data_IF_347945475754
#
_entry.id   IF_347945475754
#
_cell.length_a   1.000
_cell.length_b   1.000
_cell.length_c   1.000
_cell.angle_alpha   90.00
_cell.angle_beta   90.00
_cell.angle_gamma   90.00
#
_symmetry.space_group_name_H-M   'P 1'
#
loop_
_entity.id
_entity.type
_entity.pdbx_description
1 polymer ?
#
# COMPACT_ATOMS: atom_id res chain seq x y z
N UNK A 1 -22.51 -14.56 9.85
CA UNK A 1 -23.43 -15.53 9.61
C UNK A 1 -24.16 -16.21 10.45
N UNK A 2 -24.80 -16.06 11.32
CA UNK A 2 -25.19 -17.36 12.26
C UNK A 2 -26.60 -17.79 11.82
N UNK A 3 -26.78 -19.05 11.05
CA UNK A 3 -27.69 -19.96 11.13
C UNK A 3 -28.53 -20.19 12.82
N UNK A 4 -29.81 -19.92 13.23
CA UNK A 4 -30.52 -20.86 14.07
C UNK A 4 -31.29 -19.68 14.53
N UNK A 5 -32.02 -20.29 16.21
CA UNK A 5 -32.94 -19.39 16.73
C UNK A 5 -32.57 -18.44 17.24
N UNK A 6 -33.82 -16.88 16.75
CA UNK A 6 -33.66 -15.40 17.03
C UNK A 6 -33.31 -15.27 17.82
N UNK A 7 -32.71 -15.66 19.17
CA UNK A 7 -31.93 -15.71 20.10
C UNK A 7 -30.43 -15.79 19.84
N UNK A 8 -29.90 -16.50 19.79
CA UNK A 8 -28.47 -16.36 19.19
C UNK A 8 -27.71 -15.59 18.44
N UNK A 9 -28.81 -15.09 17.71
CA UNK A 9 -28.00 -14.01 16.61
C UNK A 9 -27.23 -12.90 17.42
N UNK A 10 -28.40 -12.70 18.10
CA UNK A 10 -28.86 -11.45 18.76
C UNK A 10 -27.37 -11.38 20.48
N UNK A 11 -27.42 -12.39 20.93
CA UNK A 11 -26.15 -12.42 21.81
C UNK A 11 -24.65 -12.81 21.55
N UNK A 12 -24.96 -13.46 20.36
CA UNK A 12 -22.91 -13.62 19.11
C UNK A 12 -23.15 -12.25 19.23
N UNK A 13 -24.05 -10.96 18.33
CA UNK A 13 -23.86 -9.86 18.49
C UNK A 13 -23.19 -9.01 19.51
N UNK A 14 -24.14 -9.24 20.76
CA UNK A 14 -23.78 -8.80 21.60
C UNK A 14 -22.29 -9.05 22.32
N UNK A 15 -21.84 -10.48 21.93
CA UNK A 15 -20.68 -10.59 22.47
C UNK A 15 -19.79 -10.01 21.11
N UNK A 16 -19.72 -10.07 20.02
CA UNK A 16 -18.77 -9.56 18.98
C UNK A 16 -18.95 -7.81 19.40
N UNK A 17 -19.74 -7.45 19.32
CA UNK A 17 -19.70 -5.65 19.81
C UNK A 17 -19.28 -5.53 21.19
N UNK A 18 -19.07 -6.13 22.09
CA UNK A 18 -18.80 -5.99 23.34
C UNK A 18 -17.17 -6.23 23.17
N UNK A 19 -16.95 -7.05 22.47
CA UNK A 19 -15.14 -7.91 22.09
C UNK A 19 -14.37 -7.35 21.43
N UNK A 20 -15.15 -7.07 20.33
CA UNK A 20 -14.63 -6.46 18.61
C UNK A 20 -15.25 -4.86 18.86
N UNK A 21 -16.16 -4.41 19.15
CA UNK A 21 -16.59 -3.22 18.68
C UNK A 21 -16.04 -2.28 18.79
N UNK A 22 -14.50 -2.16 19.14
CA UNK A 22 -13.70 -1.22 19.02
C UNK A 22 -12.51 -1.12 17.37
N UNK A 23 -12.82 -2.60 17.06
CA UNK A 23 -12.29 -2.94 15.81
C UNK A 23 -12.37 -3.11 15.07
N UNK A 24 -14.24 -4.19 14.64
CA UNK A 24 -14.96 -3.90 13.84
C UNK A 24 -16.59 -3.42 13.93
N UNK A 25 -17.03 -3.22 12.80
CA UNK A 25 -19.09 -2.78 13.17
C UNK A 25 -19.16 -3.74 12.79
N UNK A 26 -20.36 -4.33 13.08
CA UNK A 26 -21.59 -5.58 12.89
C UNK A 26 -22.23 -4.59 11.74
N UNK A 27 -22.50 -4.27 10.66
CA UNK A 27 -23.10 -3.67 9.53
C UNK A 27 -24.23 -4.40 8.89
N UNK A 28 -24.41 -5.98 9.17
CA UNK A 28 -25.44 -7.07 8.82
C UNK A 28 -25.32 -8.41 9.65
N UNK A 29 -26.44 -9.11 9.92
CA UNK A 29 -26.50 -10.09 10.41
C UNK A 29 -27.49 -10.80 9.56
N UNK A 30 -26.43 -12.15 9.10
CA UNK A 30 -27.40 -13.10 8.29
C UNK A 30 -27.72 -14.44 9.01
N UNK A 31 -28.83 -14.66 8.51
CA UNK A 31 -29.63 -16.09 9.33
C UNK A 31 -29.87 -17.55 8.72
N UNK A 32 -30.04 -17.11 7.55
CA UNK A 32 -30.25 -18.33 6.58
C UNK A 32 -29.06 -19.22 6.82
N UNK A 33 -29.62 -20.39 6.51
CA UNK A 33 -28.40 -21.91 6.82
C UNK A 33 -27.67 -21.62 5.40
N UNK A 34 -28.07 -21.34 4.62
CA UNK A 34 -27.32 -21.54 3.34
C UNK A 34 -27.82 -19.71 2.16
N UNK A 35 -26.33 -19.01 2.87
CA UNK A 35 -25.98 -17.79 2.64
C UNK A 35 -25.71 -17.59 1.13
N UNK A 36 -25.75 -16.75 0.52
CA UNK A 36 -25.29 -16.39 -1.20
C UNK A 36 -23.85 -15.79 -0.05
N UNK A 37 -22.69 -16.02 0.02
CA UNK A 37 -21.92 -15.90 0.64
C UNK A 37 -20.67 -14.62 -0.85
N UNK A 38 -20.84 -14.88 -2.15
CA UNK A 38 -20.39 -14.48 -2.55
C UNK A 38 -21.05 -12.77 -3.19
N UNK A 39 -22.63 -12.48 -2.89
CA UNK A 39 -22.89 -11.25 -2.49
C UNK A 39 -22.76 -10.75 -1.74
N UNK A 40 -22.26 -11.12 -0.39
CA UNK A 40 -21.86 -10.15 0.83
C UNK A 40 -20.67 -9.37 0.64
N UNK A 41 -21.57 -8.17 0.46
CA UNK A 41 -20.76 -6.52 0.45
C UNK A 41 -20.51 -6.15 1.86
N UNK A 42 -19.23 -7.05 2.07
CA UNK A 42 -18.40 -6.81 3.82
C UNK A 42 -16.82 -7.20 3.81
N UNK A 43 -16.48 -6.26 4.60
CA UNK A 43 -15.01 -6.49 4.45
C UNK A 43 -14.94 -7.64 4.99
N UNK A 44 -14.74 -8.23 6.23
CA UNK A 44 -14.94 -9.19 6.76
C UNK A 44 -16.37 -9.92 7.47
N UNK A 45 -16.41 -10.98 7.27
CA UNK A 45 -17.59 -12.14 7.59
C UNK A 45 -17.36 -12.99 8.93
N UNK A 46 -18.03 -12.67 9.89
CA UNK A 46 -17.65 -14.02 10.95
C UNK A 46 -18.73 -14.91 10.92
N UNK A 47 -18.44 -16.30 10.91
CA UNK A 47 -19.56 -16.87 11.00
C UNK A 47 -19.39 -18.46 11.43
N UNK A 48 -20.65 -18.92 12.21
CA UNK A 48 -20.38 -20.22 13.16
C UNK A 48 -20.77 -21.56 12.48
N UNK A 49 -21.19 -21.21 10.74
CA UNK A 49 -20.85 -22.63 10.19
C UNK A 49 -19.93 -22.56 8.95
N UNK A 50 -19.12 -23.78 8.59
CA UNK A 50 -18.16 -24.00 7.46
C UNK A 50 -18.68 -22.98 6.40
N UNK A 51 -17.63 -22.55 5.85
CA UNK A 51 -17.93 -21.88 4.66
C UNK A 51 -17.74 -22.83 3.68
N UNK A 52 -18.36 -22.71 2.42
CA UNK A 52 -18.38 -23.70 0.80
C UNK A 52 -16.69 -23.38 0.51
N UNK A 53 -15.98 -22.49 0.93
CA UNK A 53 -14.88 -21.91 0.19
C UNK A 53 -14.08 -21.35 1.48
N UNK A 54 -12.48 -21.43 1.67
CA UNK A 54 -11.36 -20.51 2.40
C UNK A 54 -11.22 -18.79 1.62
N UNK A 55 -11.47 -18.56 2.63
CA UNK A 55 -11.46 -16.56 1.94
C UNK A 55 -10.57 -16.38 2.97
N UNK A 56 -9.57 -15.51 3.42
CA UNK A 56 -9.23 -14.50 4.27
C UNK A 56 -10.43 -13.61 4.37
N UNK A 57 -11.11 -12.89 4.01
CA UNK A 57 -12.51 -12.30 4.54
C UNK A 57 -13.01 -13.45 5.26
N UNK A 58 -13.23 -14.04 5.47
CA UNK A 58 -14.00 -15.56 6.58
C UNK A 58 -13.74 -16.00 7.64
N UNK A 59 -13.97 -15.44 8.70
CA UNK A 59 -13.50 -15.59 9.80
C UNK A 59 -14.30 -16.79 10.69
N UNK A 60 -14.17 -18.28 10.94
CA UNK A 60 -15.10 -19.50 11.53
C UNK A 60 -14.85 -18.60 13.00
N UNK A 61 -16.02 -18.42 13.57
CA UNK A 61 -16.10 -18.23 15.06
C UNK A 61 -16.58 -19.40 16.13
N UNK A 62 -16.64 -19.19 17.34
CA UNK A 62 -18.41 -19.91 18.29
C UNK A 62 -18.91 -19.59 18.34
N UNK A 63 -20.02 -19.95 18.86
CA UNK A 63 -21.23 -18.49 19.82
C UNK A 63 -20.08 -17.87 20.99
N UNK A 64 -19.40 -18.45 21.37
CA UNK A 64 -19.24 -17.45 22.80
C UNK A 64 -17.72 -17.21 22.23
N UNK A 65 -17.18 -16.01 22.66
CA UNK A 65 -15.90 -15.76 22.04
C UNK A 65 -14.97 -15.86 23.01
N UNK A 66 -13.59 -16.84 22.50
CA UNK A 66 -12.49 -16.65 23.68
C UNK A 66 -11.44 -15.15 23.47
N UNK A 67 -10.66 -15.37 24.20
CA UNK A 67 -9.58 -14.41 23.92
C UNK A 67 -8.65 -15.01 22.14
N UNK A 68 -8.48 -15.88 22.55
CA UNK A 68 -7.97 -16.11 20.86
C UNK A 68 -8.74 -16.36 19.63
N UNK A 69 -10.33 -16.47 19.77
CA UNK A 69 -11.48 -15.99 19.04
C UNK A 69 -11.02 -14.43 18.31
N UNK A 70 -11.26 -13.64 19.64
CA UNK A 70 -10.73 -12.19 19.34
C UNK A 70 -9.30 -12.04 18.96
N UNK A 71 -8.64 -12.01 18.86
CA UNK A 71 -7.16 -12.12 18.64
C UNK A 71 -7.05 -12.60 17.53
N UNK A 72 -7.45 -13.42 16.48
CA UNK A 72 -7.84 -14.07 15.07
C UNK A 72 -8.73 -13.12 14.42
N UNK A 73 -9.93 -13.03 15.10
CA UNK A 73 -10.64 -11.55 14.42
C UNK A 73 -9.85 -10.19 13.78
N UNK A 74 -9.40 -9.70 15.18
CA UNK A 74 -8.48 -8.67 14.78
C UNK A 74 -7.14 -9.14 13.98
N UNK A 75 -7.22 -10.18 14.13
CA UNK A 75 -5.58 -10.23 13.00
C UNK A 75 -6.16 -10.58 11.56
N UNK A 76 -7.27 -10.87 11.10
CA UNK A 76 -8.03 -10.94 10.47
C UNK A 76 -8.21 -9.45 9.63
N UNK A 77 -9.09 -8.79 10.66
CA UNK A 77 -9.80 -7.39 10.36
C UNK A 77 -8.26 -6.38 10.10
N UNK A 78 -7.29 -6.66 10.46
CA UNK A 78 -5.95 -6.03 10.54
C UNK A 78 -5.66 -6.37 8.95
N UNK A 79 -5.50 -7.70 8.80
CA UNK A 79 -5.35 -7.70 7.35
C UNK A 79 -6.10 -7.26 6.23
N UNK A 80 -7.60 -7.48 6.39
CA UNK A 80 -8.25 -6.54 5.38
C UNK A 80 -8.29 -5.21 5.33
N UNK A 81 -7.98 -4.86 6.22
CA UNK A 81 -8.14 -3.23 6.01
C UNK A 81 -6.70 -2.69 5.93
N UNK A 82 -5.38 -3.43 5.67
CA UNK A 82 -4.03 -3.44 5.07
C UNK A 82 -4.21 -3.58 3.36
N UNK A 83 -5.06 -4.74 3.31
CA UNK A 83 -5.40 -5.28 1.74
C UNK A 83 -6.01 -3.81 0.87
N UNK A 84 -6.95 -3.54 1.66
CA UNK A 84 -7.89 -2.26 1.08
C UNK A 84 -7.11 -1.18 0.74
N UNK A 85 -6.32 -0.65 1.52
CA UNK A 85 -5.77 0.35 2.10
C UNK A 85 -4.32 0.43 0.31
N UNK A 86 -3.93 -0.75 0.81
CA UNK A 86 -2.92 -0.54 0.15
C UNK A 86 -3.31 -0.80 -1.88
N UNK A 87 -4.56 -1.28 -1.95
CA UNK A 87 -5.59 -1.49 -3.11
C UNK A 87 -5.57 -0.11 -3.33
N UNK A 88 -6.12 0.65 -2.73
CA UNK A 88 -6.50 2.51 -2.78
C UNK A 88 -5.10 3.15 -2.95
N UNK A 89 -4.18 2.64 -2.28
CA UNK A 89 -2.76 3.60 -2.26
C UNK A 89 -2.36 3.09 -3.67
N UNK A 90 -2.52 1.99 -4.30
CA UNK A 90 -1.94 1.46 -5.56
C UNK A 90 -2.59 2.18 -6.67
N UNK A 91 -4.13 2.33 -6.29
CA UNK A 91 -4.69 3.03 -7.63
C UNK A 91 -4.82 4.38 -7.48
N UNK A 92 -4.45 5.52 -6.18
CA UNK A 92 -4.23 6.45 -6.48
C UNK A 92 -2.73 6.88 -6.98
N UNK A 93 -1.71 5.91 -6.72
CA UNK A 93 -0.43 5.99 -7.37
C UNK A 93 -0.06 5.86 -8.55
N UNK A 94 -1.02 4.72 -9.22
CA UNK A 94 -1.53 3.98 -10.54
C UNK A 94 -1.00 5.21 -11.83
N UNK A 95 -1.94 5.86 -11.41
CA UNK A 95 -2.05 7.31 -12.34
C UNK A 95 -1.11 8.32 -12.56
N UNK A 96 0.36 8.32 -11.74
CA UNK A 96 1.29 8.79 -12.02
C UNK A 96 2.45 8.08 -12.36
N UNK A 97 2.09 6.74 -12.90
CA UNK A 97 3.18 5.77 -13.44
C UNK A 97 2.94 5.28 -14.87
N UNK A 98 3.62 5.67 -15.70
CA UNK A 98 3.54 5.53 -17.14
C UNK A 98 4.06 3.99 -17.37
N UNK A 99 3.90 2.71 -18.04
CA UNK A 99 3.76 1.42 -18.61
C UNK A 99 5.30 1.77 -18.60
N UNK A 100 6.22 2.62 -19.21
CA UNK A 100 7.40 2.27 -19.57
C UNK A 100 8.73 3.00 -18.28
N UNK A 101 7.79 3.18 -17.17
CA UNK A 101 8.69 4.40 -15.77
C UNK A 101 8.69 3.37 -14.96
N UNK A 102 9.41 1.68 -15.12
CA UNK A 102 9.48 0.79 -14.81
C UNK A 102 10.82 0.17 -15.11
N UNK A 103 11.87 -0.14 -13.72
CA UNK A 103 13.30 -1.09 -14.41
C UNK A 103 13.00 -2.17 -13.26
N UNK A 104 13.38 -3.51 -13.58
CA UNK A 104 13.74 -4.47 -12.81
C UNK A 104 14.80 -4.67 -12.23
N UNK A 105 15.75 -4.39 -13.28
CA UNK A 105 17.58 -4.73 -13.36
C UNK A 105 18.42 -3.48 -13.30
N UNK A 106 17.86 -2.71 -11.88
CA UNK A 106 19.19 -1.70 -11.39
C UNK A 106 20.61 -1.88 -11.54
N UNK A 107 21.64 -1.70 -12.10
CA UNK A 107 22.69 -1.96 -11.42
C UNK A 107 23.44 -1.51 -10.17
N UNK A 108 23.23 -2.35 -8.83
CA UNK A 108 23.57 -1.62 -7.54
C UNK A 108 25.41 -0.83 -7.88
N UNK A 109 25.47 -1.83 -8.93
CA UNK A 109 27.59 -0.83 -8.78
C UNK A 109 27.07 0.33 -9.29
N UNK A 110 26.59 1.08 -10.09
CA UNK A 110 26.35 2.31 -11.02
C UNK A 110 26.60 2.71 -10.12
N UNK A 111 26.32 3.56 -9.17
CA UNK A 111 26.26 4.54 -7.73
C UNK A 111 25.08 5.52 -8.25
N UNK A 112 24.27 6.43 -7.06
CA UNK A 112 23.16 7.11 -7.10
C UNK A 112 22.65 8.44 -8.17
N UNK A 113 24.00 8.98 -8.80
CA UNK A 113 23.63 9.71 -10.10
C UNK A 113 23.76 8.42 -11.47
N UNK A 114 24.28 7.90 -11.44
CA UNK A 114 24.14 6.94 -12.61
C UNK A 114 22.42 6.14 -12.66
N UNK A 115 21.85 5.98 -11.58
CA UNK A 115 20.84 5.13 -11.37
C UNK A 115 20.13 6.55 -11.46
N UNK A 116 19.83 7.74 -11.23
CA UNK A 116 19.12 9.08 -11.11
C UNK A 116 19.11 9.41 -13.06
N UNK A 117 20.03 9.03 -13.79
CA UNK A 117 20.14 9.63 -14.70
C UNK A 117 19.28 8.52 -15.50
N UNK A 118 19.59 7.09 -15.00
CA UNK A 118 18.46 5.80 -15.68
C UNK A 118 16.82 6.24 -15.58
N UNK A 119 16.70 6.42 -14.62
CA UNK A 119 15.18 6.65 -14.09
C UNK A 119 14.86 8.28 -14.58
N UNK A 120 15.67 9.30 -14.81
CA UNK A 120 15.41 10.71 -15.52
C UNK A 120 15.63 9.94 -16.77
N UNK A 121 15.84 9.35 -17.45
CA UNK A 121 15.59 9.40 -18.95
C UNK A 121 14.31 8.75 -19.37
N UNK A 122 13.76 7.62 -18.72
CA UNK A 122 12.69 7.20 -18.36
C UNK A 122 11.58 8.36 -18.70
N UNK A 123 11.39 9.25 -17.98
CA UNK A 123 10.90 10.92 -17.52
C UNK A 123 10.85 11.58 -18.76
N UNK A 124 12.13 11.80 -19.37
CA UNK A 124 12.37 12.29 -20.64
C UNK A 124 11.40 12.22 -21.93
N UNK A 125 12.10 10.57 -22.22
CA UNK A 125 11.00 9.38 -22.83
C UNK A 125 10.11 9.67 -23.06
N UNK A 126 8.78 10.36 -21.74
CA UNK A 126 7.48 10.25 -21.38
C UNK A 126 7.37 11.61 -21.25
N UNK A 127 8.46 12.65 -22.31
CA UNK A 127 7.94 14.01 -22.38
C UNK A 127 7.69 14.98 -21.11
N UNK A 128 8.16 14.35 -19.68
CA UNK A 128 7.68 15.09 -18.81
C UNK A 128 8.70 15.73 -18.05
N UNK A 129 9.64 15.53 -18.17
CA UNK A 129 10.96 16.15 -17.69
C UNK A 129 12.61 16.31 -18.54
N UNK A 130 13.13 17.44 -18.48
CA UNK A 130 13.77 17.47 -19.34
C UNK A 130 15.50 17.41 -19.04
N UNK A 131 16.73 16.95 -19.21
CA UNK A 131 17.51 16.86 -18.62
C UNK A 131 18.41 17.87 -17.55
N UNK A 132 18.23 19.53 -17.51
CA UNK A 132 18.10 20.36 -16.23
C UNK A 132 17.13 19.62 -14.78
N UNK A 133 16.07 18.45 -15.16
CA UNK A 133 15.24 18.44 -14.32
C UNK A 133 16.51 17.15 -13.52
N UNK A 134 16.56 16.61 -14.31
CA UNK A 134 17.64 15.75 -14.05
C UNK A 134 18.80 15.74 -13.03
N UNK A 135 19.43 16.92 -13.52
CA UNK A 135 20.66 17.74 -12.91
C UNK A 135 20.14 18.09 -11.80
N UNK A 136 19.10 19.20 -11.51
CA UNK A 136 18.48 19.13 -10.39
C UNK A 136 18.31 18.49 -9.31
N UNK A 137 18.37 17.33 -9.92
CA UNK A 137 17.69 15.89 -8.90
C UNK A 137 18.94 15.49 -8.09
N UNK A 138 19.77 15.32 -9.32
CA UNK A 138 21.23 14.73 -8.95
C UNK A 138 21.75 16.13 -7.52
N UNK A 139 21.67 17.56 -7.81
CA UNK A 139 22.44 18.13 -7.31
C UNK A 139 21.02 18.43 -5.59
N UNK A 140 20.50 18.16 -5.62
CA UNK A 140 19.38 17.64 -4.65
C UNK A 140 19.76 16.44 -3.37
N UNK A 141 20.03 15.21 -4.27
CA UNK A 141 20.73 14.33 -3.89
C UNK A 141 22.36 14.40 -3.14
N UNK A 142 23.39 14.89 -3.84
CA UNK A 142 24.43 15.62 -3.63
C UNK A 142 24.09 16.36 -2.02
N UNK A 143 22.98 16.98 -1.71
CA UNK A 143 23.04 17.96 -0.61
C UNK A 143 22.54 17.22 0.56
N UNK A 144 21.92 16.09 0.69
CA UNK A 144 21.22 15.29 1.43
C UNK A 144 20.72 14.18 0.99
N UNK A 145 20.75 12.62 1.39
CA UNK A 145 20.50 11.55 0.56
C UNK A 145 18.96 11.13 0.69
N UNK A 146 18.61 11.01 -0.47
CA UNK A 146 17.15 11.12 -0.34
C UNK A 146 16.61 9.38 0.40
N UNK A 147 17.93 8.96 0.73
CA UNK A 147 17.00 7.35 1.25
C UNK A 147 15.93 7.63 2.48
N UNK A 148 14.86 7.29 2.32
CA UNK A 148 13.82 7.34 3.10
C UNK A 148 13.13 5.98 3.95
N UNK A 149 13.93 4.98 3.73
CA UNK A 149 13.76 3.89 4.34
C UNK A 149 14.97 3.25 3.99
N UNK A 150 15.14 1.84 4.54
CA UNK A 150 16.73 1.01 4.44
C UNK A 150 16.17 0.14 3.52
N UNK A 151 15.25 0.43 2.42
CA UNK A 151 14.92 -0.23 1.30
C UNK A 151 14.65 1.08 0.57
N UNK A 152 14.42 1.79 0.77
CA UNK A 152 13.58 3.01 -0.80
C UNK A 152 14.44 4.24 -0.56
N UNK A 153 15.26 4.78 -1.91
CA UNK A 153 15.29 6.09 -2.34
C UNK A 153 14.16 6.66 -2.76
N UNK A 154 14.11 8.01 -2.77
CA UNK A 154 13.14 8.99 -3.35
C UNK A 154 13.81 10.12 -4.20
N UNK A 155 14.64 10.05 -5.48
CA UNK A 155 15.65 11.25 -5.42
C UNK A 155 14.08 11.91 -6.50
N UNK A 156 14.33 13.40 -6.39
CA UNK A 156 13.73 15.04 -6.72
C UNK A 156 14.11 15.26 -7.14
N UNK A 157 13.67 16.72 -7.68
CA UNK A 157 14.33 17.86 -7.78
C UNK A 157 13.60 18.86 -6.72
N UNK A 158 14.16 19.56 -6.21
CA UNK A 158 13.60 21.07 -5.48
C UNK A 158 11.92 21.81 -6.36
N UNK A 159 12.70 21.71 -7.42
CA UNK A 159 11.82 23.02 -8.03
C UNK A 159 10.81 21.89 -9.08
N UNK A 160 9.56 22.41 -9.01
CA UNK A 160 8.31 21.87 -9.96
C UNK A 160 8.08 21.90 -11.05
N UNK A 161 9.19 21.93 -12.34
CA UNK A 161 8.87 21.85 -13.74
C UNK A 161 9.32 21.24 -14.42
N UNK A 162 8.47 20.13 -13.86
CA UNK A 162 7.58 18.98 -14.87
C UNK A 162 6.25 19.42 -15.45
N UNK A 163 6.09 18.87 -16.49
CA UNK A 163 4.88 18.91 -16.90
C UNK A 163 3.66 18.44 -16.68
N UNK A 164 3.87 17.32 -16.03
CA UNK A 164 3.09 16.71 -15.29
C UNK A 164 3.75 15.79 -13.73
N UNK A 165 3.12 15.80 -12.79
CA UNK A 165 3.34 14.83 -11.85
C UNK A 165 3.35 13.29 -12.34
N UNK A 166 4.94 12.67 -12.59
CA UNK A 166 5.20 11.67 -13.07
C UNK A 166 6.08 10.81 -12.03
N UNK A 167 6.16 9.43 -11.93
CA UNK A 167 7.01 8.53 -11.40
C UNK A 167 7.68 7.47 -12.12
N UNK A 168 8.87 7.65 -12.25
CA UNK A 168 9.91 6.26 -12.69
C UNK A 168 10.48 5.98 -11.63
N UNK A 169 10.17 4.33 -11.77
CA UNK A 169 10.92 3.76 -10.61
C UNK A 169 11.63 2.18 -11.09
N UNK A 170 12.90 2.42 -10.49
CA UNK A 170 13.91 1.14 -10.54
C UNK A 170 13.85 0.09 -9.35
N UNK A 171 14.12 -1.08 -9.00
CA UNK A 171 14.48 -2.15 -8.60
C UNK A 171 15.95 -3.14 -8.87
N UNK A 172 16.84 -3.18 -7.47
CA UNK A 172 17.64 -3.88 -7.52
C UNK A 172 17.62 -5.49 -7.29
N UNK A 173 18.27 -6.39 -7.39
CA UNK A 173 18.25 -7.76 -6.82
C UNK A 173 19.40 -8.12 -5.72
N UNK A 174 20.10 -6.72 -5.73
CA UNK A 174 21.04 -6.87 -4.70
C UNK A 174 21.19 -5.41 -4.24
N UNK A 175 21.39 -5.27 -2.67
CA UNK A 175 21.07 -3.66 -2.35
C UNK A 175 22.47 -2.35 -3.26
N UNK A 176 21.80 -1.53 -3.15
CA UNK A 176 22.92 -0.37 -4.20
C UNK A 176 22.78 0.36 -2.83
N UNK A 177 24.29 1.14 -2.62
CA UNK A 177 25.01 2.32 -1.81
C UNK A 177 24.48 3.09 -2.29
N UNK A 178 23.45 3.41 -1.05
CA UNK A 178 22.60 4.87 -1.20
C UNK A 178 23.47 5.56 0.03
N UNK A 179 23.77 7.15 0.11
CA UNK A 179 24.03 7.82 0.89
C UNK A 179 25.12 7.06 1.79
N UNK A 180 24.67 6.71 3.51
CA UNK A 180 25.24 6.69 4.24
C UNK A 180 24.67 4.79 4.45
N UNK A 181 23.53 4.75 3.59
CA UNK A 181 22.88 3.51 3.84
C UNK A 181 22.95 2.27 2.54
N UNK A 182 21.81 1.63 2.45
CA UNK A 182 22.00 0.92 1.28
C UNK A 182 20.28 0.76 0.66
N UNK A 183 20.02 0.50 -0.26
CA UNK A 183 18.17 0.93 -0.53
C UNK A 183 18.65 -0.16 -1.97
N UNK A 184 16.97 -1.00 -1.95
CA UNK A 184 16.50 -2.09 -3.27
C UNK A 184 16.02 -1.73 -4.17
N UNK A 185 15.15 -0.34 -4.00
CA UNK A 185 14.04 -0.09 -4.58
C UNK A 185 14.49 1.55 -4.77
N UNK A 186 14.57 2.05 -5.91
CA UNK A 186 14.37 3.49 -6.00
C UNK A 186 13.19 4.24 -6.74
N UNK A 187 12.76 5.22 -6.31
CA UNK A 187 11.63 5.86 -6.77
C UNK A 187 11.89 7.46 -7.42
N UNK A 188 12.41 7.75 -8.23
CA UNK A 188 12.26 8.81 -8.85
C UNK A 188 10.95 9.67 -9.13
N UNK A 189 10.88 10.69 -8.47
CA UNK A 189 9.36 11.63 -8.48
C UNK A 189 9.64 12.92 -9.22
N UNK A 190 9.21 13.50 -10.17
CA UNK A 190 8.93 14.32 -11.27
C UNK A 190 7.67 14.87 -10.46
N UNK A 191 7.70 16.75 -10.03
CA UNK A 191 6.71 17.02 -9.61
C UNK A 191 6.78 18.24 -10.80
N UNK A 192 5.00 18.59 -11.19
CA UNK A 192 4.43 19.42 -11.60
C UNK A 192 4.02 20.66 -10.95
N UNK A 193 4.03 22.01 -10.64
CA UNK A 193 3.58 22.94 -10.38
C UNK A 193 2.01 23.08 -9.98
N UNK A 194 1.43 22.70 -10.88
CA UNK A 194 0.10 22.25 -11.14
C UNK A 194 -0.77 21.34 -10.20
N UNK A 195 0.29 20.51 -9.96
CA UNK A 195 -0.27 19.25 -8.72
C UNK A 195 0.68 19.41 -7.90
N UNK A 196 0.48 20.64 -7.05
CA UNK A 196 1.46 20.80 -5.95
C UNK A 196 0.73 20.22 -4.69
N UNK A 197 -0.77 19.98 -4.96
CA UNK A 197 -1.42 19.26 -3.34
C UNK A 197 -0.96 17.80 -3.72
N UNK A 198 -0.18 17.33 -5.27
CA UNK A 198 -0.21 15.74 -5.13
C UNK A 198 1.00 15.20 -4.39
N UNK A 199 2.39 16.46 -4.23
CA UNK A 199 2.99 16.48 -3.52
C UNK A 199 3.04 16.05 -2.28
N UNK A 200 2.61 16.10 -1.80
CA UNK A 200 2.43 15.64 -0.33
C UNK A 200 1.88 14.25 -0.54
N UNK A 201 1.15 14.28 -0.91
CA UNK A 201 0.18 13.04 -0.89
C UNK A 201 0.64 11.88 -1.80
N UNK A 202 1.68 12.24 -2.54
CA UNK A 202 2.58 11.08 -3.37
C UNK A 202 3.62 10.63 -2.19
N UNK A 203 4.30 11.16 -1.57
CA UNK A 203 5.44 11.10 -0.21
C UNK A 203 4.74 10.28 0.50
N UNK A 204 3.51 10.64 1.17
CA UNK A 204 3.02 10.12 2.75
C UNK A 204 2.54 8.65 2.00
N UNK A 205 2.05 8.35 0.73
CA UNK A 205 1.61 6.58 0.28
C UNK A 205 2.92 6.80 -0.27
N UNK A 206 4.03 6.63 -0.72
CA UNK A 206 5.28 6.29 -0.55
C UNK A 206 6.11 5.55 0.32
N UNK A 207 6.17 7.14 1.26
CA UNK A 207 6.49 6.59 3.22
C UNK A 207 5.58 5.26 3.07
N UNK A 208 4.33 5.24 3.18
CA UNK A 208 3.22 4.03 3.49
C UNK A 208 3.35 2.74 2.92
N UNK A 209 3.54 2.70 1.87
CA UNK A 209 3.69 1.24 0.99
C UNK A 209 5.32 0.55 1.78
N UNK A 210 6.13 1.45 1.74
CA UNK A 210 7.64 1.01 2.11
C UNK A 210 7.77 0.86 3.50
N UNK A 211 7.06 1.78 4.44
CA UNK A 211 7.47 1.54 5.83
C UNK A 211 6.65 0.57 6.61
N UNK A 212 6.02 0.03 6.20
CA UNK A 212 4.82 -1.23 6.41
C UNK A 212 6.23 -2.19 6.70
N UNK A 213 6.87 -2.73 7.93
CA UNK A 213 7.48 -4.27 8.12
C UNK A 213 6.45 -5.02 8.46
N UNK A 214 6.12 -6.10 7.81
CA UNK A 214 5.47 -7.05 8.47
C UNK A 214 5.62 -7.66 9.89
#
# INVERSE_FOLDING_TARGET
VCPGYHDLHSLLRSSVDRSLGKAIEVVRVETRADPDWASMDSDLILTTIAPPQHSDRIVTIPLFLSDADVERVQAAARRVRRTRRLARLRAELEKYFAPRSFVRDLDAGAGEEAIIHRLGALLIAEGVIDESYVERSIERERMSSTAFTESLAVPHALSMTATRTAIAMGMADRPIPWGEGHVQVVVMVAFSESDRAAFQTVFEQLVEVFSERD
#
